data_IF_337123888234
#
_entry.id   IF_337123888234
#
_cell.length_a   1.000
_cell.length_b   1.000
_cell.length_c   1.000
_cell.angle_alpha   90.00
_cell.angle_beta   90.00
_cell.angle_gamma   90.00
#
_symmetry.space_group_name_H-M   'P 1'
#
loop_
_entity.id
_entity.type
_entity.pdbx_description
1 polymer ?
#
# COMPACT_ATOMS: atom_id res chain seq x y z
N UNK A 1 -20.86 -6.63 -0.75
CA UNK A 1 -21.05 -5.48 -1.43
C UNK A 1 -19.84 -4.81 -1.69
N UNK A 2 -19.05 -4.68 -1.33
CA UNK A 2 -17.70 -4.19 -1.81
C UNK A 2 -16.91 -5.14 -2.89
N UNK A 3 -16.64 -6.53 -2.54
CA UNK A 3 -16.22 -7.26 -3.29
C UNK A 3 -17.19 -7.43 -4.66
N UNK A 4 -18.02 -7.35 -4.56
CA UNK A 4 -19.57 -7.19 -5.56
C UNK A 4 -19.04 -6.16 -6.64
N UNK A 5 -18.78 -4.98 -5.83
CA UNK A 5 -18.51 -3.78 -6.44
C UNK A 5 -17.44 -3.82 -7.71
N UNK A 6 -16.37 -4.21 -6.96
CA UNK A 6 -15.01 -4.41 -7.73
C UNK A 6 -14.70 -5.47 -8.10
N UNK A 7 -15.18 -6.58 -8.00
CA UNK A 7 -15.36 -7.60 -8.49
C UNK A 7 -16.35 -8.30 -9.38
N UNK A 8 -17.15 -7.28 -9.86
CA UNK A 8 -18.77 -7.72 -10.34
C UNK A 8 -18.59 -8.98 -11.22
N UNK A 9 -19.49 -10.05 -10.69
CA UNK A 9 -19.75 -11.37 -11.12
C UNK A 9 -21.06 -11.31 -11.57
N UNK A 10 -21.62 -11.49 -12.99
CA UNK A 10 -22.91 -11.61 -13.57
C UNK A 10 -22.97 -11.40 -14.93
N UNK A 11 -24.09 -12.14 -15.38
CA UNK A 11 -24.66 -12.01 -16.93
C UNK A 11 -24.08 -10.84 -17.70
N UNK A 12 -23.78 -9.45 -17.24
CA UNK A 12 -23.61 -7.98 -17.87
C UNK A 12 -22.22 -7.90 -17.89
N UNK A 13 -20.90 -8.65 -17.65
CA UNK A 13 -19.59 -8.53 -17.07
C UNK A 13 -19.16 -6.99 -17.56
N UNK A 14 -19.36 -6.04 -16.34
CA UNK A 14 -18.57 -5.09 -16.88
C UNK A 14 -16.84 -4.72 -16.50
N UNK A 15 -16.66 -5.76 -16.12
CA UNK A 15 -15.39 -5.56 -15.53
C UNK A 15 -15.30 -4.99 -14.54
N UNK A 16 -13.77 -5.02 -13.65
CA UNK A 16 -13.41 -4.22 -12.76
C UNK A 16 -13.78 -2.46 -12.58
N UNK A 17 -14.80 -1.98 -11.53
CA UNK A 17 -14.60 -0.66 -11.69
C UNK A 17 -13.72 0.12 -11.00
N UNK A 18 -12.95 0.82 -11.82
CA UNK A 18 -11.86 1.45 -11.39
C UNK A 18 -12.23 2.98 -10.90
N UNK A 19 -12.31 3.09 -9.74
CA UNK A 19 -11.99 4.32 -9.40
C UNK A 19 -10.61 5.07 -9.18
N UNK A 20 -11.04 6.28 -9.47
CA UNK A 20 -9.08 7.28 -9.14
C UNK A 20 -8.24 6.67 -7.61
N UNK A 21 -7.01 6.45 -7.78
CA UNK A 21 -6.72 5.55 -6.34
C UNK A 21 -6.87 6.41 -5.31
N UNK A 22 -6.91 7.75 -5.49
CA UNK A 22 -6.78 8.67 -4.20
C UNK A 22 -8.35 8.62 -3.07
N UNK A 23 -9.65 8.39 -3.95
CA UNK A 23 -10.88 7.88 -3.87
C UNK A 23 -10.73 6.44 -3.31
N UNK A 24 -9.82 5.70 -3.69
CA UNK A 24 -9.82 4.54 -3.08
C UNK A 24 -8.79 3.80 -1.29
N UNK A 25 -7.73 5.02 -1.54
CA UNK A 25 -7.09 4.87 -0.56
C UNK A 25 -7.61 6.16 0.94
N UNK A 26 -9.01 6.79 0.22
CA UNK A 26 -9.69 7.97 1.09
C UNK A 26 -10.51 6.69 2.00
N UNK A 27 -10.46 6.92 3.82
CA UNK A 27 -11.03 6.02 4.94
C UNK A 27 -12.49 5.96 4.43
N UNK A 28 -12.90 4.27 5.19
CA UNK A 28 -14.40 4.13 4.64
C UNK A 28 -15.33 5.21 5.38
N UNK A 29 -14.83 5.59 6.37
CA UNK A 29 -15.82 6.81 6.92
C UNK A 29 -15.84 8.03 6.06
N UNK A 30 -15.06 8.26 5.39
CA UNK A 30 -15.00 9.43 4.46
C UNK A 30 -15.42 8.81 2.70
N UNK A 31 -16.43 8.01 3.08
CA UNK A 31 -16.93 7.15 1.23
C UNK A 31 -15.48 6.76 0.40
N UNK A 32 -13.99 6.55 0.94
CA UNK A 32 -13.47 5.30 -0.08
C UNK A 32 -13.51 4.32 0.74
N UNK A 33 -12.39 3.45 0.17
CA UNK A 33 -12.07 2.17 0.22
C UNK A 33 -11.61 2.17 1.30
N UNK A 34 -10.80 2.66 2.03
CA UNK A 34 -10.07 2.51 3.11
C UNK A 34 -8.84 1.53 2.72
N UNK A 35 -8.42 1.26 0.94
CA UNK A 35 -6.97 0.94 0.86
C UNK A 35 -6.22 1.67 1.31
N UNK A 36 -4.80 0.88 2.14
CA UNK A 36 -3.57 1.75 1.99
C UNK A 36 -2.75 2.47 0.62
N UNK A 37 -2.67 4.06 0.76
CA UNK A 37 -1.48 4.19 -0.36
C UNK A 37 -0.27 3.46 -0.45
N UNK A 38 -0.25 2.79 -1.29
CA UNK A 38 0.73 1.93 -1.50
C UNK A 38 2.13 2.89 -1.43
N UNK A 39 2.00 3.74 -2.14
CA UNK A 39 3.17 4.38 -2.35
C UNK A 39 3.80 5.38 -1.06
N UNK A 40 2.95 5.60 -0.31
CA UNK A 40 2.98 6.21 1.06
C UNK A 40 4.01 4.96 1.97
N UNK A 41 3.04 3.69 1.58
CA UNK A 41 3.18 2.92 2.57
C UNK A 41 4.62 2.35 2.33
N UNK A 42 4.80 2.37 1.52
CA UNK A 42 6.40 1.97 0.52
C UNK A 42 7.56 2.86 1.04
N UNK A 43 6.94 4.35 0.94
CA UNK A 43 8.19 5.02 1.51
C UNK A 43 8.64 5.00 2.66
N UNK A 44 7.65 4.16 3.33
CA UNK A 44 7.71 4.41 5.08
C UNK A 44 8.21 3.19 5.74
N UNK A 45 8.14 2.06 4.61
CA UNK A 45 9.20 0.78 4.64
C UNK A 45 10.27 1.12 4.55
N UNK A 46 10.50 1.70 3.55
CA UNK A 46 12.33 2.28 3.55
C UNK A 46 12.48 3.22 4.32
N UNK A 47 11.88 3.73 5.01
CA UNK A 47 12.36 5.00 5.98
C UNK A 47 12.76 3.62 6.83
N UNK A 48 11.55 2.91 7.82
CA UNK A 48 11.82 2.08 8.77
C UNK A 48 13.01 1.13 8.58
N UNK A 49 13.53 0.76 7.49
CA UNK A 49 14.71 0.06 7.04
C UNK A 49 16.09 0.63 7.16
N UNK A 50 15.92 1.92 6.47
CA UNK A 50 17.03 2.87 6.94
C UNK A 50 17.42 3.21 8.02
N UNK A 51 16.31 3.64 8.80
CA UNK A 51 16.35 3.48 10.37
C UNK A 51 16.87 2.78 10.81
N UNK A 52 16.86 0.94 10.50
CA UNK A 52 17.22 0.02 11.15
C UNK A 52 18.19 -0.19 10.98
N UNK A 53 19.03 -0.19 9.78
CA UNK A 53 20.48 0.22 9.14
C UNK A 53 21.14 1.00 10.18
N UNK A 54 20.72 2.63 10.33
CA UNK A 54 21.31 3.36 11.47
C UNK A 54 21.61 2.94 12.48
N UNK A 55 20.73 2.52 13.18
CA UNK A 55 20.54 2.23 14.61
C UNK A 55 21.69 0.24 15.03
N UNK A 56 21.42 0.25 14.09
CA UNK A 56 21.99 -1.69 14.26
C UNK A 56 23.36 -1.62 13.39
N UNK A 57 24.12 -1.30 13.81
CA UNK A 57 25.21 -1.09 12.55
C UNK A 57 25.95 -2.32 12.85
N UNK A 58 25.76 -3.06 13.54
CA UNK A 58 26.83 -4.84 13.43
C UNK A 58 25.91 -5.74 12.67
N UNK A 59 24.58 -5.23 11.86
CA UNK A 59 24.23 -6.21 10.95
C UNK A 59 24.68 -6.69 10.12
N UNK A 60 24.94 -7.87 9.56
CA UNK A 60 25.25 -7.88 7.77
C UNK A 60 25.11 -6.77 7.03
N UNK A 61 23.56 -6.56 6.76
CA UNK A 61 23.59 -5.41 5.78
C UNK A 61 23.51 -4.33 6.44
N UNK A 62 23.74 -3.67 7.81
CA UNK A 62 24.42 -2.55 7.59
C UNK A 62 25.70 -2.35 7.47
N UNK A 63 26.73 -3.67 7.75
CA UNK A 63 28.27 -3.59 7.52
C UNK A 63 28.12 -3.41 5.90
N UNK A 64 27.05 -3.83 5.20
CA UNK A 64 27.39 -4.26 3.78
C UNK A 64 26.89 -2.73 3.18
N UNK A 65 26.42 -2.32 3.45
CA UNK A 65 26.20 -0.60 3.24
C UNK A 65 27.22 0.27 3.75
N UNK A 66 27.82 0.23 4.71
CA UNK A 66 28.58 1.05 5.17
C UNK A 66 30.31 0.97 4.69
N UNK A 67 30.17 -0.48 3.69
CA UNK A 67 31.59 -0.52 2.70
C UNK A 67 31.41 0.63 1.70
#
# INVERSE_FOLDING_TARGET
MMNSFWWGGGANNKGIRWLAWDRMTQPKGHGGMGLRDLHFFNLVMIAKQGWKIMTNPHTLVAKLFKA
#
